data_IF_460477451437
#
_entry.id   IF_460477451437
#
_cell.length_a   1.000
_cell.length_b   1.000
_cell.length_c   1.000
_cell.angle_alpha   90.00
_cell.angle_beta   90.00
_cell.angle_gamma   90.00
#
_symmetry.space_group_name_H-M   'P 1'
#
loop_
_entity.id
_entity.type
_entity.pdbx_description
1 polymer ?
#
# COMPACT_ATOMS: atom_id res chain seq x y z
N UNK A 1 -51.43 -69.04 5.10
CA UNK A 1 -52.35 -67.85 5.55
C UNK A 1 -51.46 -66.21 5.46
N UNK A 2 -51.23 -65.41 4.27
CA UNK A 2 -52.26 -64.85 3.47
C UNK A 2 -52.82 -63.82 4.53
N UNK A 3 -51.96 -62.72 4.74
CA UNK A 3 -53.11 -61.10 4.63
C UNK A 3 -52.22 -59.84 4.28
N UNK A 4 -51.79 -59.29 3.16
CA UNK A 4 -51.25 -57.66 3.28
C UNK A 4 -51.77 -56.99 4.30
N UNK A 5 -51.34 -55.80 5.16
CA UNK A 5 -51.43 -54.51 5.16
C UNK A 5 -50.57 -53.19 4.98
N UNK A 6 -51.16 -52.73 3.96
CA UNK A 6 -50.50 -51.36 3.45
C UNK A 6 -50.99 -50.06 4.29
N UNK A 7 -49.59 -49.31 4.73
CA UNK A 7 -50.39 -48.14 5.45
C UNK A 7 -49.35 -47.07 5.14
N UNK A 8 -50.24 -46.41 3.79
CA UNK A 8 -49.28 -44.93 3.40
C UNK A 8 -49.67 -44.37 4.67
N UNK A 9 -48.60 -43.47 4.93
CA UNK A 9 -48.86 -42.09 5.81
C UNK A 9 -48.53 -41.29 4.67
N UNK A 10 -49.74 -40.45 4.28
CA UNK A 10 -49.01 -39.52 3.42
C UNK A 10 -48.94 -38.22 4.87
N UNK A 11 -48.07 -37.17 4.14
CA UNK A 11 -47.66 -36.06 5.19
C UNK A 11 -47.81 -34.96 3.81
N UNK A 12 -48.13 -33.61 4.05
CA UNK A 12 -48.47 -32.74 3.49
C UNK A 12 -47.26 -32.09 2.71
N UNK A 13 -46.94 -31.52 1.94
CA UNK A 13 -46.60 -30.51 0.95
C UNK A 13 -46.75 -29.57 1.68
N UNK A 14 -45.69 -28.29 2.12
CA UNK A 14 -45.84 -27.31 2.37
C UNK A 14 -44.38 -26.36 1.93
N UNK A 15 -45.14 -25.73 0.78
CA UNK A 15 -44.54 -24.46 0.71
C UNK A 15 -42.69 -24.13 0.58
N UNK A 16 -42.23 -24.76 -0.47
CA UNK A 16 -41.23 -24.37 -0.78
C UNK A 16 -40.99 -22.67 -0.88
N UNK A 17 -40.35 -21.76 0.11
CA UNK A 17 -40.40 -20.51 -0.37
C UNK A 17 -38.97 -20.33 -0.82
N UNK A 18 -38.76 -20.22 -2.30
CA UNK A 18 -37.35 -20.08 -2.67
C UNK A 18 -37.46 -18.47 -2.58
N UNK A 19 -36.21 -18.53 -1.51
CA UNK A 19 -35.46 -16.90 -1.39
C UNK A 19 -34.35 -16.87 -2.43
N UNK A 20 -34.33 -16.07 -3.34
CA UNK A 20 -33.39 -16.03 -4.36
C UNK A 20 -32.02 -15.79 -3.84
N UNK A 21 -30.73 -16.49 -4.55
CA UNK A 21 -29.63 -16.15 -4.16
C UNK A 21 -29.13 -14.55 -4.07
N UNK A 22 -29.42 -13.47 -3.06
CA UNK A 22 -28.37 -12.55 -3.19
C UNK A 22 -27.16 -12.38 -3.95
N UNK A 23 -27.47 -11.91 -5.28
CA UNK A 23 -25.94 -12.10 -5.99
C UNK A 23 -25.24 -10.77 -5.04
N UNK A 24 -24.03 -10.99 -4.53
CA UNK A 24 -22.91 -10.52 -4.11
C UNK A 24 -22.32 -10.19 -5.33
N UNK A 25 -22.77 -8.89 -5.25
CA UNK A 25 -21.46 -7.77 -6.23
C UNK A 25 -20.68 -7.60 -5.85
N UNK A 26 -19.06 -8.07 -6.85
CA UNK A 26 -17.60 -7.64 -5.66
C UNK A 26 -17.93 -6.17 -5.76
N UNK A 27 -17.59 -5.88 -4.56
CA UNK A 27 -17.29 -4.23 -4.24
C UNK A 27 -16.20 -3.92 -5.16
N UNK A 28 -16.33 -2.74 -5.78
CA UNK A 28 -15.35 -2.41 -6.45
C UNK A 28 -14.02 -2.13 -5.66
N UNK A 29 -12.74 -2.37 -5.85
CA UNK A 29 -11.56 -2.08 -4.99
C UNK A 29 -11.21 -0.97 -5.64
N UNK A 30 -11.74 -0.06 -4.16
CA UNK A 30 -11.18 1.47 -4.38
C UNK A 30 -9.36 0.87 -4.13
N UNK A 31 -8.92 1.89 -4.88
CA UNK A 31 -7.41 1.86 -4.99
C UNK A 31 -7.07 0.49 -6.70
N UNK A 32 -7.29 1.19 -7.80
CA UNK A 32 -6.71 1.00 -8.85
C UNK A 32 -5.20 1.21 -8.74
N UNK A 33 -4.18 0.02 -9.72
CA UNK A 33 -3.10 0.23 -8.97
C UNK A 33 -2.33 1.38 -9.95
N UNK A 34 -2.88 2.18 -10.57
CA UNK A 34 -2.34 3.28 -11.99
C UNK A 34 -2.51 4.19 -11.63
N UNK A 35 -3.59 4.67 -9.95
CA UNK A 35 -3.79 6.21 -10.42
C UNK A 35 -3.68 6.81 -9.17
N UNK A 36 -2.62 8.07 -9.96
CA UNK A 36 -1.71 8.88 -9.09
C UNK A 36 -2.41 9.09 -7.58
N UNK A 37 -1.69 8.80 -6.34
CA UNK A 37 -2.14 9.31 -5.11
C UNK A 37 -3.17 11.03 -5.08
N UNK A 38 -2.79 11.96 -5.78
CA UNK A 38 -3.12 13.13 -6.03
C UNK A 38 -4.22 13.24 -6.44
N UNK A 39 -4.62 12.78 -7.52
CA UNK A 39 -6.20 12.52 -8.29
C UNK A 39 -6.85 12.01 -7.53
N UNK A 40 -6.62 10.91 -6.43
CA UNK A 40 -7.56 10.21 -5.84
C UNK A 40 -7.79 10.81 -4.52
N UNK A 41 -7.27 11.76 -3.99
CA UNK A 41 -7.88 13.16 -2.96
C UNK A 41 -7.80 14.10 -3.24
N UNK A 42 -8.12 14.52 -5.00
CA UNK A 42 -8.46 15.96 -5.19
C UNK A 42 -9.98 16.04 -4.84
N UNK A 43 -10.99 16.91 -4.42
CA UNK A 43 -12.11 17.16 -4.12
C UNK A 43 -12.94 17.19 -5.24
N UNK A 44 -13.95 16.77 -5.63
CA UNK A 44 -14.98 16.44 -6.72
C UNK A 44 -15.51 17.62 -7.34
N UNK A 45 -14.92 18.89 -6.82
CA UNK A 45 -15.29 20.27 -6.49
C UNK A 45 -15.15 21.63 -7.39
N UNK A 46 -13.89 21.02 -8.43
CA UNK A 46 -14.03 22.08 -9.17
C UNK A 46 -14.12 21.83 -10.67
N UNK A 47 -15.51 22.47 -10.78
CA UNK A 47 -16.09 22.35 -12.34
C UNK A 47 -15.40 23.40 -13.16
N UNK A 48 -14.63 23.20 -14.02
CA UNK A 48 -14.05 23.86 -15.49
C UNK A 48 -14.68 24.48 -16.00
N UNK A 49 -14.38 25.90 -15.37
CA UNK A 49 -15.10 27.40 -15.97
C UNK A 49 -15.23 26.89 -17.81
N UNK A 50 -16.36 27.19 -18.31
CA UNK A 50 -16.21 27.20 -19.38
C UNK A 50 -15.71 28.29 -20.21
N UNK A 51 -14.38 28.29 -21.18
CA UNK A 51 -14.55 29.51 -21.93
C UNK A 51 -15.21 29.85 -22.60
N UNK A 52 -15.60 31.31 -22.31
CA UNK A 52 -16.32 32.25 -23.26
C UNK A 52 -15.40 32.57 -24.63
N UNK A 53 -16.28 32.32 -26.17
CA UNK A 53 -15.38 32.68 -27.07
C UNK A 53 -15.54 34.32 -27.55
N UNK A 54 -14.47 34.72 -28.14
CA UNK A 54 -14.73 35.86 -29.27
C UNK A 54 -13.79 35.55 -30.11
N UNK A 55 -14.89 35.56 -31.30
CA UNK A 55 -14.58 36.67 -32.69
C UNK A 55 -13.94 36.40 -33.57
N UNK A 56 -14.24 35.50 -34.65
CA UNK A 56 -13.16 35.50 -35.88
C UNK A 56 -12.53 36.94 -36.40
N UNK A 57 -11.50 36.92 -37.23
CA UNK A 57 -11.38 37.76 -38.20
C UNK A 57 -10.78 36.45 -38.94
N UNK A 58 -11.24 36.76 -40.53
CA UNK A 58 -10.53 35.99 -41.71
C UNK A 58 -9.59 37.13 -41.75
N UNK A 59 -8.42 36.64 -42.80
CA UNK A 59 -7.80 37.00 -43.62
C UNK A 59 -6.85 36.23 -44.28
N UNK A 60 -6.73 36.67 -45.70
CA UNK A 60 -6.30 35.68 -46.82
C UNK A 60 -5.17 35.74 -47.42
N UNK A 61 -4.54 34.33 -47.50
CA UNK A 61 -3.86 34.12 -48.61
C UNK A 61 -2.11 34.66 -48.70
N UNK A 62 -1.19 33.55 -49.05
CA UNK A 62 -0.46 33.22 -50.12
C UNK A 62 0.18 32.30 -49.96
N UNK A 63 0.57 30.95 -51.27
CA UNK A 63 1.12 29.95 -51.45
C UNK A 63 2.57 30.56 -52.39
N UNK A 64 3.56 30.34 -51.67
CA UNK A 64 4.83 29.78 -52.52
C UNK A 64 5.61 28.79 -52.59
N UNK A 65 6.30 27.64 -53.58
CA UNK A 65 6.38 26.72 -53.30
C UNK A 65 8.15 26.70 -53.54
N UNK A 66 8.82 25.61 -53.31
CA UNK A 66 10.31 25.52 -53.55
C UNK A 66 11.20 25.42 -52.65
N UNK A 67 12.39 24.45 -52.28
CA UNK A 67 13.41 23.96 -52.75
C UNK A 67 13.75 22.65 -51.89
N UNK A 68 14.30 21.71 -52.90
CA UNK A 68 14.57 20.20 -51.84
C UNK A 68 16.39 20.32 -51.28
N UNK A 69 16.47 19.32 -50.71
CA UNK A 69 17.60 18.76 -50.67
C UNK A 69 18.73 19.31 -49.41
N UNK A 70 19.14 18.48 -48.54
CA UNK A 70 20.02 17.75 -47.96
C UNK A 70 21.15 18.21 -47.62
N UNK A 71 21.41 18.45 -46.24
CA UNK A 71 22.67 18.05 -45.48
C UNK A 71 22.45 17.17 -44.08
N UNK A 72 23.04 15.50 -44.15
CA UNK A 72 23.39 14.96 -43.11
C UNK A 72 24.97 15.65 -42.39
N UNK A 73 24.91 16.35 -41.21
CA UNK A 73 26.05 15.15 -40.55
C UNK A 73 26.03 14.97 -39.47
N UNK A 74 26.57 13.63 -39.25
CA UNK A 74 26.71 12.58 -37.77
C UNK A 74 27.01 13.25 -37.30
N UNK A 75 26.77 13.68 -35.71
CA UNK A 75 26.88 14.02 -34.64
C UNK A 75 26.67 13.40 -33.43
N UNK A 76 27.22 12.33 -32.73
CA UNK A 76 27.19 11.92 -31.88
C UNK A 76 27.22 12.88 -30.59
N UNK A 77 26.43 13.26 -30.31
CA UNK A 77 25.67 14.48 -29.32
C UNK A 77 25.11 13.44 -28.12
N UNK A 78 25.86 13.17 -27.18
CA UNK A 78 26.24 12.87 -25.81
C UNK A 78 25.12 13.60 -25.50
N UNK A 79 23.71 13.65 -25.19
CA UNK A 79 22.61 14.64 -23.81
C UNK A 79 23.39 14.38 -22.89
N UNK A 80 24.43 15.26 -22.62
CA UNK A 80 24.92 15.43 -20.79
C UNK A 80 24.59 16.75 -20.90
N UNK A 81 23.58 17.41 -20.50
CA UNK A 81 22.80 17.94 -20.03
C UNK A 81 21.63 18.85 -20.16
N UNK A 82 20.57 18.55 -19.77
CA UNK A 82 19.38 19.51 -18.64
C UNK A 82 18.38 18.86 -18.87
N UNK A 83 18.56 18.11 -17.04
CA UNK A 83 17.17 17.72 -16.32
C UNK A 83 17.85 17.31 -14.88
N UNK A 84 18.04 18.59 -14.42
CA UNK A 84 19.01 18.26 -12.80
C UNK A 84 17.88 18.22 -12.02
N UNK A 85 16.70 17.69 -12.54
CA UNK A 85 15.61 17.92 -11.71
C UNK A 85 14.71 16.07 -11.56
N UNK A 86 15.34 15.50 -12.06
CA UNK A 86 14.62 13.84 -12.28
C UNK A 86 15.23 13.22 -10.88
N UNK A 87 14.36 12.68 -9.90
CA UNK A 87 14.71 11.89 -8.92
C UNK A 87 15.00 10.60 -9.15
N UNK A 88 16.81 10.76 -8.37
CA UNK A 88 16.83 8.86 -9.20
C UNK A 88 16.49 7.91 -8.75
N UNK A 89 16.20 6.96 -9.06
CA UNK A 89 15.32 6.02 -8.96
C UNK A 89 16.23 4.61 -8.77
N UNK A 90 17.26 4.49 -8.53
CA UNK A 90 17.61 3.55 -7.82
C UNK A 90 17.66 3.03 -6.49
N UNK A 91 16.80 3.69 -5.65
CA UNK A 91 16.58 3.32 -4.47
C UNK A 91 15.69 4.13 -4.18
N UNK A 92 14.75 3.21 -3.16
CA UNK A 92 13.26 4.07 -2.41
C UNK A 92 14.05 5.58 -1.96
N UNK A 93 15.12 5.51 -0.82
CA UNK A 93 16.01 6.41 -0.60
C UNK A 93 16.48 7.40 -1.69
N UNK A 94 16.71 7.07 -2.40
CA UNK A 94 17.64 8.52 -3.38
C UNK A 94 16.54 9.40 -4.11
N UNK A 95 14.59 8.55 -4.32
CA UNK A 95 13.75 9.31 -4.99
C UNK A 95 13.76 10.50 -4.28
N UNK A 96 13.89 10.30 -2.32
CA UNK A 96 13.59 11.57 -1.48
C UNK A 96 14.66 12.37 -0.91
N UNK A 97 15.31 12.51 -1.56
CA UNK A 97 17.34 13.19 -1.37
C UNK A 97 16.80 14.71 -0.12
N UNK A 98 15.73 15.36 -0.31
CA UNK A 98 15.56 16.68 0.12
C UNK A 98 15.27 16.17 1.53
N UNK A 99 14.29 14.92 2.00
CA UNK A 99 14.28 14.41 3.08
C UNK A 99 15.14 13.50 4.13
N UNK A 100 15.51 12.32 3.07
CA UNK A 100 17.08 11.56 3.08
C UNK A 100 17.80 11.98 2.79
N UNK A 101 19.29 13.00 2.87
CA UNK A 101 19.79 13.42 2.18
C UNK A 101 21.12 12.32 2.39
N UNK A 102 21.12 11.39 3.83
CA UNK A 102 22.03 10.72 3.78
C UNK A 102 21.95 9.47 4.10
N UNK A 103 20.57 8.97 2.69
CA UNK A 103 20.19 7.53 1.88
C UNK A 103 19.82 7.11 3.45
N UNK A 104 19.78 5.34 3.05
CA UNK A 104 19.18 4.10 3.93
C UNK A 104 20.32 4.44 5.17
N UNK A 105 19.97 3.70 6.68
CA UNK A 105 20.71 2.93 7.70
C UNK A 105 21.52 2.74 7.51
N UNK A 106 23.00 2.37 8.04
CA UNK A 106 23.36 3.36 9.32
C UNK A 106 23.49 4.84 8.84
N UNK A 107 23.77 5.03 8.14
CA UNK A 107 24.09 6.46 7.93
C UNK A 107 23.02 7.78 8.28
N UNK A 108 21.38 7.47 8.09
CA UNK A 108 20.57 7.58 8.76
C UNK A 108 19.64 7.03 9.77
N UNK A 109 18.46 8.04 10.47
CA UNK A 109 17.80 7.22 11.54
C UNK A 109 16.84 6.17 10.54
N UNK A 110 16.69 5.34 11.02
CA UNK A 110 15.40 4.25 10.99
C UNK A 110 13.96 5.31 10.39
N UNK A 111 13.97 5.68 12.04
CA UNK A 111 13.17 6.98 11.50
C UNK A 111 12.46 7.79 11.29
N UNK A 112 11.70 8.19 10.30
CA UNK A 112 11.50 9.00 9.03
C UNK A 112 10.33 10.29 9.57
N UNK A 113 10.71 11.61 9.19
CA UNK A 113 9.55 12.63 9.54
C UNK A 113 8.51 12.75 8.15
N UNK A 114 7.81 11.66 8.49
CA UNK A 114 6.33 11.58 7.74
C UNK A 114 5.99 12.78 7.14
N UNK A 115 6.12 13.64 7.72
CA UNK A 115 5.66 15.26 7.38
C UNK A 115 6.40 16.39 6.50
N UNK A 116 7.64 15.85 6.27
CA UNK A 116 8.36 16.14 5.40
C UNK A 116 8.39 15.34 4.51
N UNK A 117 8.60 13.88 4.85
CA UNK A 117 8.29 12.74 3.47
C UNK A 117 7.30 13.20 2.35
N UNK A 118 6.11 13.43 2.73
CA UNK A 118 4.61 13.55 3.09
C UNK A 118 4.56 15.17 1.50
N UNK A 119 5.70 15.92 1.74
CA UNK A 119 5.54 17.67 1.36
C UNK A 119 6.46 16.92 0.23
N UNK A 120 7.92 16.55 0.39
CA UNK A 120 8.18 16.15 -0.80
C UNK A 120 7.71 15.33 -1.87
N UNK A 121 7.11 14.11 -1.71
CA UNK A 121 6.40 13.02 -2.11
C UNK A 121 5.44 13.78 -2.96
N UNK A 122 4.56 14.97 -2.04
CA UNK A 122 3.39 16.21 -2.92
C UNK A 122 4.25 16.65 -4.24
N UNK A 123 5.48 17.19 -3.75
CA UNK A 123 6.15 18.40 -5.07
C UNK A 123 6.79 17.23 -6.06
N UNK A 124 6.73 16.09 -5.93
CA UNK A 124 7.32 15.25 -6.69
C UNK A 124 6.77 14.80 -7.65
N UNK A 125 5.53 14.68 -7.34
CA UNK A 125 4.14 14.00 -8.18
C UNK A 125 3.55 15.11 -8.92
N UNK A 126 3.38 16.26 -8.50
CA UNK A 126 3.21 17.53 -8.96
C UNK A 126 4.00 17.86 -10.20
N UNK A 127 5.35 17.35 -10.09
CA UNK A 127 6.66 17.86 -11.24
C UNK A 127 5.97 16.65 -12.14
N UNK A 128 5.89 15.48 -12.00
CA UNK A 128 5.84 14.71 -12.84
C UNK A 128 4.36 13.92 -12.94
N UNK A 129 3.50 14.89 -12.73
CA UNK A 129 2.05 14.60 -13.56
C UNK A 129 1.77 13.96 -14.75
N UNK A 130 1.25 12.50 -15.37
CA UNK A 130 0.70 12.07 -15.87
C UNK A 130 0.04 12.72 -17.30
N UNK A 131 -1.01 13.31 -16.80
CA UNK A 131 -1.69 14.81 -17.24
C UNK A 131 -1.39 15.69 -17.68
N UNK A 132 0.10 15.99 -17.44
CA UNK A 132 0.95 17.17 -18.43
C UNK A 132 1.49 16.61 -19.60
N UNK A 133 1.45 15.32 -20.05
CA UNK A 133 2.02 15.02 -21.10
C UNK A 133 0.61 14.46 -22.24
N UNK A 134 0.76 14.64 -23.39
CA UNK A 134 -0.14 14.04 -24.29
C UNK A 134 0.43 12.34 -24.55
N UNK A 135 -0.48 12.08 -24.64
CA UNK A 135 -0.47 10.42 -25.23
C UNK A 135 0.68 9.96 -26.00
N UNK A 136 1.51 9.21 -25.56
CA UNK A 136 2.81 9.01 -26.37
C UNK A 136 3.59 8.67 -25.29
N UNK A 137 4.67 8.33 -25.72
CA UNK A 137 6.20 7.71 -24.86
C UNK A 137 6.93 8.74 -23.58
N UNK A 138 6.53 10.14 -23.62
CA UNK A 138 6.43 10.79 -22.83
C UNK A 138 5.26 10.64 -21.52
N UNK A 139 3.99 10.50 -21.68
CA UNK A 139 3.38 9.93 -21.35
C UNK A 139 3.07 8.72 -19.98
N UNK A 140 3.68 7.59 -21.24
CA UNK A 140 4.29 6.13 -20.60
C UNK A 140 5.18 6.70 -19.36
N UNK A 141 6.44 7.58 -19.58
CA UNK A 141 7.63 7.41 -18.76
C UNK A 141 7.22 8.48 -17.63
N UNK A 142 6.02 9.50 -17.69
CA UNK A 142 5.40 9.87 -16.63
C UNK A 142 4.77 8.92 -15.77
N UNK A 143 4.57 8.24 -16.12
CA UNK A 143 2.80 7.21 -15.55
C UNK A 143 4.52 6.03 -14.96
N UNK A 144 4.95 5.98 -15.63
CA UNK A 144 5.85 4.80 -14.41
C UNK A 144 6.78 5.49 -13.55
N UNK A 145 7.13 6.58 -13.66
CA UNK A 145 7.71 7.28 -13.15
C UNK A 145 6.81 8.27 -11.20
N UNK A 146 5.82 8.13 -11.85
CA UNK A 146 4.60 8.54 -11.07
C UNK A 146 4.17 7.14 -9.84
N UNK A 147 4.37 5.64 -10.57
CA UNK A 147 4.63 4.65 -9.83
C UNK A 147 5.43 4.72 -9.16
N UNK A 148 6.80 4.58 -9.56
CA UNK A 148 7.23 4.43 -8.17
C UNK A 148 8.09 5.21 -7.18
N UNK A 149 7.11 6.82 -7.41
CA UNK A 149 7.46 7.32 -6.64
C UNK A 149 6.26 6.88 -5.47
N UNK A 150 5.00 6.73 -5.69
CA UNK A 150 3.85 6.60 -5.12
C UNK A 150 4.79 5.00 -4.31
N UNK A 151 5.30 3.96 -4.93
CA UNK A 151 5.89 2.67 -3.95
C UNK A 151 7.03 2.76 -3.28
N UNK A 152 7.88 4.27 -3.67
CA UNK A 152 8.60 4.58 -2.57
C UNK A 152 7.90 5.40 -1.74
N UNK A 153 6.87 6.00 -1.26
CA UNK A 153 6.44 6.63 -0.84
C UNK A 153 5.80 5.53 0.70
N UNK A 154 4.83 4.57 -0.09
CA UNK A 154 4.31 3.99 0.47
C UNK A 154 5.33 3.04 1.40
N UNK A 155 6.62 2.49 0.83
CA UNK A 155 7.44 1.53 1.44
C UNK A 155 7.98 2.29 2.52
N UNK A 156 7.92 3.31 1.95
CA UNK A 156 9.12 4.00 3.28
C UNK A 156 7.90 5.35 4.15
N UNK A 157 6.77 4.85 4.47
CA UNK A 157 6.15 5.88 5.22
C UNK A 157 5.50 4.41 6.46
N UNK A 158 5.41 3.06 5.71
CA UNK A 158 4.68 2.48 6.56
C UNK A 158 6.26 1.50 7.06
N UNK A 159 6.45 1.62 8.75
CA UNK A 159 7.49 1.12 9.35
C UNK A 159 7.69 -0.24 9.07
N UNK A 160 6.61 -1.13 9.10
CA UNK A 160 7.19 -2.72 8.64
C UNK A 160 7.45 -2.98 7.17
N UNK A 161 6.93 -2.05 6.41
CA UNK A 161 7.31 -1.96 4.75
C UNK A 161 9.03 -1.63 4.63
N UNK A 162 8.85 -0.75 5.32
CA UNK A 162 10.36 0.21 5.42
C UNK A 162 11.35 -0.85 5.80
N UNK A 163 10.96 -1.74 6.76
CA UNK A 163 11.90 -2.40 7.63
C UNK A 163 12.44 -4.09 6.58
N UNK A 164 11.15 -4.06 5.73
CA UNK A 164 10.93 -5.62 5.02
C UNK A 164 11.79 -5.12 3.56
N UNK A 165 11.77 -3.83 3.20
CA UNK A 165 11.96 -3.45 2.31
C UNK A 165 14.14 -3.30 2.29
N UNK A 166 14.68 -2.26 3.67
CA UNK A 166 15.57 -2.64 4.01
C UNK A 166 16.76 -4.03 4.35
N UNK A 167 15.39 -5.32 4.82
CA UNK A 167 16.74 -6.45 4.89
C UNK A 167 16.05 -7.20 3.62
N UNK A 168 15.35 -6.90 2.67
CA UNK A 168 15.49 -7.33 1.26
C UNK A 168 16.78 -6.64 0.67
N UNK A 169 16.27 -5.22 0.38
CA UNK A 169 17.62 -5.07 -0.86
C UNK A 169 18.82 -4.60 -0.20
N UNK A 170 19.30 -4.29 1.44
CA UNK A 170 20.23 -4.10 1.32
C UNK A 170 21.06 -5.56 2.21
N UNK A 171 20.49 -6.70 2.60
CA UNK A 171 21.16 -7.92 3.10
C UNK A 171 20.46 -8.78 2.62
N UNK A 172 19.93 -8.79 1.47
CA UNK A 172 19.05 -9.83 0.98
C UNK A 172 18.12 -11.11 1.59
N UNK A 173 17.28 -10.61 2.48
CA UNK A 173 17.02 -11.55 3.36
C UNK A 173 15.20 -10.80 3.02
N UNK A 174 14.82 -12.08 2.51
CA UNK A 174 13.25 -11.68 2.67
C UNK A 174 12.29 -12.33 3.63
N UNK A 175 12.38 -11.78 4.59
CA UNK A 175 10.83 -11.69 5.72
C UNK A 175 9.98 -12.60 5.00
N UNK A 176 9.34 -11.84 4.07
CA UNK A 176 7.74 -12.19 3.25
C UNK A 176 7.58 -13.45 2.27
N UNK A 177 8.71 -14.15 2.48
CA UNK A 177 8.87 -15.29 1.38
C UNK A 177 8.15 -16.45 2.39
N UNK A 178 7.01 -17.06 1.30
CA UNK A 178 5.84 -17.97 1.37
C UNK A 178 6.40 -19.33 2.92
N UNK A 179 7.79 -19.43 2.50
CA UNK A 179 8.69 -20.08 3.83
C UNK A 179 9.03 -19.61 4.82
N UNK A 180 8.27 -18.12 5.04
CA UNK A 180 9.42 -17.05 5.51
C UNK A 180 9.08 -17.50 7.25
N UNK A 181 7.72 -18.23 7.65
CA UNK A 181 7.39 -18.30 9.05
C UNK A 181 7.63 -19.75 9.34
N UNK A 182 8.60 -20.57 8.40
CA UNK A 182 9.20 -21.63 8.75
C UNK A 182 11.33 -20.91 8.90
N UNK A 183 11.52 -19.92 7.82
CA UNK A 183 12.24 -19.69 7.95
C UNK A 183 12.17 -18.79 9.17
N UNK A 184 11.79 -18.24 9.47
CA UNK A 184 11.82 -17.25 10.31
C UNK A 184 10.96 -17.37 11.65
N UNK A 185 11.49 -18.17 12.53
CA UNK A 185 10.65 -18.83 13.24
C UNK A 185 10.63 -17.39 14.58
N UNK A 186 9.05 -17.58 15.25
CA UNK A 186 9.31 -16.05 16.09
C UNK A 186 9.56 -17.13 17.47
N UNK A 187 9.86 -15.78 18.69
CA UNK A 187 10.65 -16.68 19.46
C UNK A 187 9.53 -16.55 20.40
N UNK A 188 9.60 -17.21 21.50
CA UNK A 188 8.66 -18.34 22.31
C UNK A 188 7.73 -17.08 23.35
N UNK A 189 8.16 -15.93 23.54
CA UNK A 189 8.05 -14.82 24.70
C UNK A 189 6.67 -14.31 23.40
N UNK A 190 6.79 -13.61 22.20
CA UNK A 190 5.72 -13.40 21.33
C UNK A 190 4.79 -14.04 20.72
N UNK A 191 5.38 -15.76 20.73
CA UNK A 191 3.82 -16.24 20.93
C UNK A 191 3.21 -16.38 21.61
N UNK A 192 3.67 -16.65 22.71
CA UNK A 192 2.87 -16.82 23.87
C UNK A 192 2.17 -15.40 24.18
N UNK A 193 2.34 -13.87 23.79
CA UNK A 193 1.53 -12.92 23.71
C UNK A 193 0.79 -13.22 22.63
N UNK A 194 0.83 -13.48 21.78
CA UNK A 194 -0.14 -13.98 20.44
C UNK A 194 -1.47 -14.92 21.10
N UNK A 195 -1.04 -15.62 21.36
CA UNK A 195 -2.11 -16.49 22.39
C UNK A 195 -3.10 -16.22 23.00
N UNK A 196 -2.17 -15.62 24.23
CA UNK A 196 -2.86 -14.83 25.28
C UNK A 196 -3.79 -13.65 24.56
N UNK A 197 -3.39 -12.77 23.90
CA UNK A 197 -4.04 -12.04 23.22
C UNK A 197 -5.49 -12.73 22.06
N UNK A 198 -5.40 -13.74 21.83
CA UNK A 198 -6.81 -14.65 21.10
C UNK A 198 -7.40 -15.54 22.36
N UNK A 199 -6.89 -15.61 23.46
CA UNK A 199 -7.40 -16.24 24.64
C UNK A 199 -8.31 -15.12 25.01
N UNK A 200 -8.43 -13.87 25.20
CA UNK A 200 -8.49 -12.94 25.93
C UNK A 200 -10.21 -12.34 24.77
N UNK A 201 -9.68 -12.60 23.70
CA UNK A 201 -10.85 -12.47 22.83
C UNK A 201 -11.88 -13.27 23.20
N UNK A 202 -11.20 -14.49 22.66
CA UNK A 202 -12.60 -15.87 22.58
C UNK A 202 -13.07 -15.55 24.17
N UNK A 203 -12.44 -15.39 25.19
CA UNK A 203 -13.25 -14.90 26.21
C UNK A 203 -13.70 -13.86 26.20
N UNK A 204 -14.13 -12.72 25.25
CA UNK A 204 -14.86 -11.31 25.69
C UNK A 204 -16.03 -11.66 24.80
N UNK A 205 -16.33 -12.31 23.70
CA UNK A 205 -17.35 -12.73 23.03
C UNK A 205 -18.48 -11.45 22.63
N UNK A 206 -19.67 -12.19 23.61
CA UNK A 206 -20.75 -11.13 23.48
C UNK A 206 -20.96 -10.29 24.71
N UNK A 207 -19.96 -10.53 25.80
CA UNK A 207 -20.23 -9.84 27.16
C UNK A 207 -20.50 -8.30 27.01
N UNK A 208 -20.95 -7.93 28.16
CA UNK A 208 -20.96 -6.47 28.65
C UNK A 208 -19.64 -5.97 29.34
N UNK A 209 -18.98 -5.21 28.24
CA UNK A 209 -18.14 -4.79 28.74
C UNK A 209 -17.01 -4.69 27.64
N UNK A 210 -17.26 -6.27 26.43
CA UNK A 210 -16.62 -6.71 25.62
C UNK A 210 -16.15 -5.17 24.69
N UNK A 211 -16.49 -3.97 24.28
CA UNK A 211 -15.86 -2.77 23.60
C UNK A 211 -14.60 -2.51 24.39
N UNK A 212 -14.85 -2.40 25.80
CA UNK A 212 -13.99 -1.11 26.13
C UNK A 212 -12.76 -2.59 26.36
N UNK A 213 -12.83 -3.54 26.60
CA UNK A 213 -11.71 -4.29 26.88
C UNK A 213 -10.69 -4.42 25.27
N UNK A 214 -11.53 -4.04 24.03
CA UNK A 214 -11.55 -4.58 22.95
C UNK A 214 -10.51 -3.22 22.47
N UNK A 215 -11.08 -2.11 23.20
CA UNK A 215 -10.42 -1.18 22.99
C UNK A 215 -8.64 -0.68 24.09
N UNK A 216 -9.03 -1.72 24.75
CA UNK A 216 -7.82 -1.63 25.93
C UNK A 216 -6.66 -2.64 24.86
N UNK A 217 -6.90 -3.59 24.49
CA UNK A 217 -6.29 -4.48 23.98
C UNK A 217 -5.69 -3.94 22.44
N UNK A 218 -6.34 -2.89 21.95
CA UNK A 218 -5.68 -1.98 20.57
C UNK A 218 -4.80 -1.30 20.91
N UNK A 219 -4.91 -0.12 22.00
CA UNK A 219 -4.05 0.65 23.17
C UNK A 219 -2.94 -0.33 23.40
N UNK A 220 -2.43 -1.18 23.56
CA UNK A 220 -1.76 -2.18 23.80
C UNK A 220 -0.89 -2.74 22.70
N UNK A 221 -1.80 -3.18 21.88
CA UNK A 221 -1.03 -3.72 20.52
C UNK A 221 -0.62 -2.30 19.93
N UNK A 222 -0.92 -1.13 19.73
CA UNK A 222 -0.07 -0.15 19.48
C UNK A 222 1.34 0.42 20.08
N UNK A 223 1.15 0.00 21.51
CA UNK A 223 2.52 0.41 22.33
C UNK A 223 3.49 -0.91 21.88
N UNK A 224 2.63 -1.60 21.53
CA UNK A 224 3.68 -2.97 21.27
C UNK A 224 4.44 -3.11 19.84
N UNK A 225 3.47 -2.16 18.83
CA UNK A 225 4.11 -2.15 17.46
C UNK A 225 5.40 -0.93 17.97
N UNK A 226 4.51 0.00 18.55
CA UNK A 226 5.96 1.51 19.04
C UNK A 226 7.34 0.86 19.23
N UNK A 227 6.88 -0.19 20.71
CA UNK A 227 8.07 -0.83 21.20
C UNK A 227 9.19 -1.97 19.79
N UNK A 228 8.69 -2.48 19.29
CA UNK A 228 8.62 -3.29 18.06
C UNK A 228 9.38 -2.01 16.75
N UNK A 229 8.95 -0.90 16.65
CA UNK A 229 9.49 -0.25 15.96
C UNK A 229 10.73 0.86 16.36
N UNK A 230 10.92 1.39 17.66
CA UNK A 230 12.29 1.45 17.96
C UNK A 230 13.14 0.71 18.36
N UNK A 231 12.49 -0.75 18.99
CA UNK A 231 13.80 -2.06 18.69
C UNK A 231 14.56 -2.05 16.87
N UNK A 232 13.62 -1.97 16.05
CA UNK A 232 14.11 -1.91 14.66
C UNK A 232 14.99 -0.50 14.44
N UNK A 233 14.74 0.69 15.04
CA UNK A 233 15.70 1.63 14.83
C UNK A 233 16.95 1.83 15.45
N UNK A 234 16.96 1.34 17.26
CA UNK A 234 18.11 0.55 17.64
C UNK A 234 19.32 -0.48 16.68
N UNK A 235 18.56 -1.92 16.37
CA UNK A 235 19.09 -2.78 16.08
C UNK A 235 19.75 -2.24 14.32
N UNK A 236 18.85 -1.28 13.34
CA UNK A 236 19.65 -0.53 12.63
C UNK A 236 20.79 0.60 12.69
N UNK A 237 20.79 1.02 13.72
CA UNK A 237 21.75 2.02 14.05
C UNK A 237 23.32 0.94 14.68
N UNK A 238 22.93 0.10 15.45
CA UNK A 238 23.82 -0.62 15.65
C UNK A 238 24.64 -1.54 14.77
N UNK A 239 23.59 -1.54 13.37
CA UNK A 239 24.19 -2.43 12.37
C UNK A 239 24.34 -4.10 12.91
N UNK A 240 23.13 -4.47 13.32
CA UNK A 240 22.98 -5.84 13.99
C UNK A 240 21.78 -5.93 13.23
N UNK A 241 21.66 -6.98 11.95
CA UNK A 241 21.03 -7.16 10.71
C UNK A 241 19.99 -8.67 11.57
N UNK A 242 20.23 -9.42 12.88
CA UNK A 242 19.73 -10.28 13.04
C UNK A 242 18.57 -10.20 14.22
N UNK A 243 18.70 -8.66 15.13
CA UNK A 243 17.74 -8.12 15.56
C UNK A 243 16.89 -7.36 15.17
N UNK A 244 17.53 -6.83 13.90
CA UNK A 244 16.35 -5.75 12.93
C UNK A 244 15.37 -7.25 12.08
N UNK A 245 16.13 -8.47 11.68
CA UNK A 245 15.07 -9.26 11.59
C UNK A 245 14.43 -9.83 12.37
N UNK A 246 14.72 -10.26 13.80
CA UNK A 246 13.73 -10.25 15.09
C UNK A 246 12.62 -9.81 15.15
N UNK A 247 13.24 -8.61 15.46
CA UNK A 247 11.94 -7.36 15.54
C UNK A 247 10.58 -7.00 13.69
N UNK A 248 11.34 -7.60 13.08
CA UNK A 248 10.65 -7.17 11.86
C UNK A 248 9.50 -8.05 11.52
N UNK A 249 9.92 -9.64 11.99
CA UNK A 249 8.89 -10.65 11.93
C UNK A 249 7.84 -10.37 13.34
N UNK A 250 8.34 -10.01 14.21
CA UNK A 250 7.65 -9.48 15.59
C UNK A 250 6.74 -8.58 15.08
N UNK A 251 7.03 -7.70 14.47
CA UNK A 251 6.35 -6.18 13.89
C UNK A 251 4.87 -6.76 13.42
N UNK A 252 5.80 -7.71 12.48
CA UNK A 252 4.71 -8.45 11.21
C UNK A 252 2.98 -8.63 11.77
N UNK A 253 3.79 -10.00 13.00
CA UNK A 253 2.42 -10.14 14.19
C UNK A 253 1.78 -9.34 14.72
N UNK A 254 2.27 -8.59 15.29
CA UNK A 254 1.17 -6.84 15.87
C UNK A 254 0.73 -6.47 14.75
N UNK A 255 1.05 -5.95 13.71
CA UNK A 255 0.12 -5.88 12.46
C UNK A 255 -0.87 -6.72 12.42
N UNK A 256 -0.71 -7.71 12.21
CA UNK A 256 -2.01 -9.01 11.71
C UNK A 256 -3.00 -8.62 13.29
N UNK A 257 -2.26 -8.72 14.49
CA UNK A 257 -3.28 -9.04 15.62
C UNK A 257 -4.13 -7.66 15.56
N UNK A 258 -3.25 -6.24 15.34
CA UNK A 258 -4.01 -4.85 14.62
C UNK A 258 -4.88 -5.03 14.07
N UNK A 259 -4.74 -5.52 12.90
CA UNK A 259 -5.77 -6.04 11.84
C UNK A 259 -7.28 -7.03 12.35
N UNK A 260 -6.83 -7.67 13.01
CA UNK A 260 -7.86 -8.51 13.65
C UNK A 260 -8.74 -7.29 15.03
N UNK A 261 -7.99 -6.70 15.55
CA UNK A 261 -8.83 -6.27 16.57
C UNK A 261 -9.40 -4.81 15.58
N UNK A 262 -9.43 -4.37 14.47
CA UNK A 262 -10.10 -3.48 14.07
C UNK A 262 -11.04 -3.84 13.21
N UNK A 263 -11.37 -5.28 12.73
CA UNK A 263 -12.25 -6.40 12.06
C UNK A 263 -13.10 -6.58 13.23
N UNK A 264 -13.06 -6.78 14.55
CA UNK A 264 -13.82 -7.65 15.61
C UNK A 264 -15.24 -7.04 15.53
N UNK A 265 -15.97 -7.49 15.82
CA UNK A 265 -17.49 -7.18 15.90
C UNK A 265 -17.93 -8.05 17.29
N UNK A 266 -19.01 -7.56 18.05
CA UNK A 266 -19.65 -8.32 19.45
C UNK A 266 -19.99 -9.20 18.48
N UNK A 267 -19.26 -10.53 19.62
CA UNK A 267 -20.11 -12.07 19.30
C UNK A 267 -18.42 -12.56 18.13
N UNK A 268 -17.84 -11.62 18.10
CA UNK A 268 -16.75 -12.44 17.28
C UNK A 268 -15.86 -13.58 18.05
N UNK A 269 -15.32 -14.69 18.02
CA UNK A 269 -14.41 -15.07 19.28
C UNK A 269 -13.28 -14.77 18.74
N UNK A 270 -13.01 -15.09 17.29
CA UNK A 270 -11.70 -14.96 16.94
C UNK A 270 -11.04 -14.30 15.82
N UNK A 271 -9.30 -14.21 15.98
CA UNK A 271 -9.14 -13.22 14.87
C UNK A 271 -8.35 -13.87 13.79
N UNK A 272 -8.45 -13.62 12.72
CA UNK A 272 -7.79 -14.52 12.13
C UNK A 272 -6.03 -13.32 12.11
N UNK A 273 -5.66 -14.30 12.25
CA UNK A 273 -3.92 -14.00 11.78
C UNK A 273 -3.52 -13.98 10.37
N UNK A 274 -2.75 -13.15 9.81
CA UNK A 274 -2.39 -13.55 8.64
C UNK A 274 -0.73 -13.51 9.12
N UNK A 275 0.10 -14.62 8.57
CA UNK A 275 1.11 -15.00 8.91
C UNK A 275 1.85 -15.16 7.41
#
# INVERSE_FOLDING_TARGET
MAASFRMQRLVPRSLLSAVPPSRTQPRPSLFSTGACIFCQLRPRGWAARPARGFGSVLQTRRLASTSSSTTAPETSNQDSNSNSNLPDLTNHYTIFRETLPAGPPPASSFDIPLADLRREFLRLQNVIHPDKYPPGPAKQRAEALSARINEAYRTLSDPLQRAQYLLREMHGIDVTAENGAAQHALDPETLMDVMEVQETIEEVGAKPGAEELIAELKKENDARVAGCVMGLAQAFERGDIEAARQECVRLRFWYSVGEGLREWEPGRTEIRLIH
#
